data_IF_811719465926
#
_entry.id   IF_811719465926
#
_cell.length_a   1.000
_cell.length_b   1.000
_cell.length_c   1.000
_cell.angle_alpha   90.00
_cell.angle_beta   90.00
_cell.angle_gamma   90.00
#
_symmetry.space_group_name_H-M   'P 1'
#
loop_
_entity.id
_entity.type
_entity.pdbx_description
1 polymer ?
#
# COMPACT_ATOMS: atom_id res chain seq x y z
N UNK A 1 -18.34 -6.68 -7.53
CA UNK A 1 -19.27 -7.79 -7.14
C UNK A 1 -18.59 -8.50 -6.23
N UNK A 2 -19.14 -8.65 -4.96
CA UNK A 2 -19.19 -10.37 -3.99
C UNK A 2 -19.79 -11.39 -4.74
N UNK A 3 -18.77 -12.87 -4.68
CA UNK A 3 -19.55 -14.18 -4.94
C UNK A 3 -19.04 -14.95 -4.37
N UNK A 4 -19.99 -15.52 -4.10
CA UNK A 4 -20.13 -16.63 -3.11
C UNK A 4 -19.06 -17.73 -3.59
N UNK A 5 -18.27 -18.37 -2.65
CA UNK A 5 -17.28 -19.19 -3.18
C UNK A 5 -17.58 -20.69 -4.04
N UNK A 6 -18.93 -21.25 -3.05
CA UNK A 6 -19.04 -22.62 -3.06
C UNK A 6 -20.28 -22.53 -3.88
N UNK A 7 -21.15 -21.05 -4.82
CA UNK A 7 -22.32 -22.20 -5.41
C UNK A 7 -21.90 -21.19 -6.23
N UNK A 8 -20.80 -19.70 -6.34
CA UNK A 8 -20.64 -18.84 -7.82
C UNK A 8 -21.96 -17.81 -7.52
N UNK A 9 -22.87 -18.02 -6.49
CA UNK A 9 -23.76 -16.80 -7.27
C UNK A 9 -23.34 -15.56 -6.64
N UNK A 10 -23.84 -14.66 -6.81
CA UNK A 10 -23.34 -12.67 -6.63
C UNK A 10 -23.99 -12.49 -5.23
N UNK A 11 -23.38 -12.12 -4.45
CA UNK A 11 -23.74 -11.24 -2.92
C UNK A 11 -24.69 -10.11 -2.48
N UNK A 12 -23.34 -9.55 -3.77
CA UNK A 12 -24.20 -8.13 -4.03
C UNK A 12 -22.87 -7.70 -5.00
N UNK A 13 -23.69 -6.46 -5.71
CA UNK A 13 -22.64 -5.96 -6.77
C UNK A 13 -22.68 -4.41 -6.93
N UNK A 14 -21.81 -3.79 -6.39
CA UNK A 14 -21.76 -2.30 -5.99
C UNK A 14 -21.24 -1.57 -7.53
N UNK A 15 -22.26 -0.40 -7.76
CA UNK A 15 -21.35 0.24 -9.22
C UNK A 15 -21.06 1.95 -9.53
N UNK A 16 -20.86 2.24 -8.41
CA UNK A 16 -20.25 3.74 -8.31
C UNK A 16 -19.44 3.32 -8.37
N UNK A 17 -18.37 2.90 -8.82
CA UNK A 17 -17.18 3.13 -9.26
C UNK A 17 -16.79 3.39 -10.79
N UNK A 18 -16.41 4.97 -11.22
CA UNK A 18 -15.93 5.15 -11.99
C UNK A 18 -14.77 5.07 -13.26
N UNK A 19 -13.60 4.31 -12.37
CA UNK A 19 -12.51 4.15 -12.84
C UNK A 19 -12.40 2.60 -12.48
N UNK A 20 -11.46 2.06 -13.68
CA UNK A 20 -10.48 0.85 -13.25
C UNK A 20 -9.78 0.61 -11.70
N UNK A 21 -9.99 -0.97 -11.36
CA UNK A 21 -9.78 -1.39 -10.39
C UNK A 21 -8.32 -2.10 -10.92
N UNK A 22 -7.33 -2.07 -10.06
CA UNK A 22 -5.99 -3.06 -10.58
C UNK A 22 -5.56 -3.75 -9.41
N UNK A 23 -5.79 -3.07 -8.22
CA UNK A 23 -5.42 -3.29 -6.95
C UNK A 23 -6.06 -4.94 -6.12
N UNK A 24 -5.12 -5.38 -5.66
CA UNK A 24 -5.93 -6.18 -4.27
C UNK A 24 -7.18 -5.68 -3.63
N UNK A 25 -8.08 -5.76 -3.37
CA UNK A 25 -8.83 -5.25 -2.19
C UNK A 25 -8.21 -5.41 -0.72
N UNK A 26 -8.25 -4.58 0.01
CA UNK A 26 -8.15 -5.05 1.45
C UNK A 26 -9.38 -5.22 2.30
N UNK A 27 -9.08 -6.40 3.06
CA UNK A 27 -10.74 -7.28 3.84
C UNK A 27 -10.24 -6.62 5.20
N UNK A 28 -10.92 -5.77 5.74
CA UNK A 28 -10.69 -5.70 7.50
C UNK A 28 -11.88 -5.17 7.68
N UNK A 29 -12.10 -6.07 9.09
CA UNK A 29 -13.40 -5.98 9.78
C UNK A 29 -14.13 -6.03 9.09
N UNK A 30 -15.55 -5.20 9.58
CA UNK A 30 -16.58 -5.49 8.29
C UNK A 30 -16.52 -4.82 6.90
N UNK A 31 -15.31 -4.44 6.57
CA UNK A 31 -15.23 -4.00 4.99
C UNK A 31 -14.27 -4.16 4.17
N UNK A 32 -14.82 -3.63 2.65
CA UNK A 32 -13.57 -4.22 1.46
C UNK A 32 -13.09 -2.38 1.10
N UNK A 33 -11.50 -2.68 1.29
CA UNK A 33 -11.60 -0.90 0.88
C UNK A 33 -10.90 -1.63 -0.45
N UNK A 34 -10.50 -0.76 -1.42
CA UNK A 34 -10.03 -0.34 -2.58
C UNK A 34 -10.09 0.52 -3.38
N UNK A 35 -8.70 1.22 -4.39
CA UNK A 35 -8.95 2.37 -5.17
C UNK A 35 -9.07 2.00 -6.12
N UNK A 36 -9.49 3.17 -6.72
CA UNK A 36 -9.87 3.22 -8.59
C UNK A 36 -8.93 4.12 -9.50
N UNK A 37 -9.05 3.88 -10.58
CA UNK A 37 -8.67 5.13 -11.48
C UNK A 37 -9.56 6.64 -11.85
N UNK A 38 -10.10 6.49 -10.98
CA UNK A 38 -10.96 8.00 -10.98
C UNK A 38 -10.68 8.67 -9.41
N UNK A 39 -9.20 8.56 -9.15
CA UNK A 39 -8.40 8.49 -7.57
C UNK A 39 -9.34 8.59 -6.63
N UNK A 40 -10.04 7.66 -6.43
CA UNK A 40 -10.72 7.41 -4.91
C UNK A 40 -10.45 6.37 -4.27
N UNK A 41 -10.16 6.58 -3.38
CA UNK A 41 -10.33 5.07 -2.32
C UNK A 41 -11.95 4.79 -1.84
N UNK A 42 -11.97 3.58 -1.78
CA UNK A 42 -14.04 3.11 -1.72
C UNK A 42 -13.65 2.56 -0.42
N UNK A 43 -14.36 2.69 0.65
CA UNK A 43 -14.93 1.42 1.50
C UNK A 43 -16.53 0.72 1.79
N UNK A 44 -16.52 -0.15 1.19
CA UNK A 44 -17.72 -0.99 1.14
C UNK A 44 -17.63 -1.78 2.32
N UNK A 45 -19.17 -1.99 2.74
CA UNK A 45 -19.60 -3.31 3.85
C UNK A 45 -18.98 -4.90 2.70
N UNK A 46 -18.67 -5.00 3.78
CA UNK A 46 -18.11 -6.75 3.16
C UNK A 46 -19.61 -7.47 2.48
N UNK A 47 -20.48 -7.37 3.66
CA UNK A 47 -21.61 -8.12 3.57
C UNK A 47 -22.65 -8.02 2.56
N UNK A 48 -22.53 -6.54 2.75
CA UNK A 48 -23.77 -5.77 1.58
C UNK A 48 -23.63 -5.30 0.57
N UNK A 49 -22.25 -4.59 0.27
CA UNK A 49 -21.74 -4.16 -0.68
C UNK A 49 -22.46 -2.43 -0.93
N UNK A 50 -22.55 -2.18 0.61
CA UNK A 50 -23.20 -0.74 1.32
C UNK A 50 -22.04 0.42 0.88
N UNK A 51 -21.98 1.32 0.27
CA UNK A 51 -20.84 1.99 0.30
C UNK A 51 -20.43 2.93 1.82
N UNK A 52 -19.63 3.10 2.51
CA UNK A 52 -19.75 3.22 3.91
C UNK A 52 -19.08 4.66 3.72
N UNK A 53 -17.53 4.87 3.12
CA UNK A 53 -17.15 6.28 2.84
C UNK A 53 -16.42 5.98 1.58
N UNK A 54 -15.85 7.15 1.22
CA UNK A 54 -14.63 6.87 -0.40
C UNK A 54 -13.85 8.55 0.86
N UNK A 55 -12.53 8.12 -0.18
CA UNK A 55 -11.36 9.06 0.32
C UNK A 55 -11.21 9.52 -1.36
N UNK A 56 -10.90 11.29 -1.27
CA UNK A 56 -10.15 11.73 -2.28
C UNK A 56 -9.29 12.32 -1.79
N UNK A 57 -7.39 11.91 -2.69
CA UNK A 57 -6.63 12.38 -2.26
C UNK A 57 -5.82 13.50 -2.89
N UNK A 58 -6.97 14.42 -3.72
CA UNK A 58 -6.97 15.39 -4.25
C UNK A 58 -6.80 15.21 -5.96
N UNK A 59 -6.92 16.18 -6.51
CA UNK A 59 -6.31 16.46 -8.33
C UNK A 59 -5.09 16.04 -8.42
N UNK A 60 -4.65 14.88 -9.42
CA UNK A 60 -3.18 14.87 -9.50
C UNK A 60 -3.18 14.96 -11.35
N UNK A 61 -2.69 15.72 -12.00
CA UNK A 61 -2.24 15.89 -13.59
C UNK A 61 -1.56 15.26 -13.85
N UNK A 62 -0.78 13.87 -12.62
CA UNK A 62 0.32 12.81 -13.06
C UNK A 62 -1.10 11.71 -12.94
N UNK A 63 -1.07 10.91 -13.62
CA UNK A 63 -2.16 9.34 -13.87
C UNK A 63 -1.64 8.71 -12.35
N UNK A 64 -1.52 9.08 -11.29
CA UNK A 64 -1.36 8.60 -10.17
C UNK A 64 -2.57 7.94 -9.56
N UNK A 65 -3.14 7.07 -8.91
CA UNK A 65 -4.38 6.75 -8.32
C UNK A 65 -4.46 5.68 -7.51
N UNK A 66 -4.87 5.90 -6.39
CA UNK A 66 -5.24 4.39 -5.40
C UNK A 66 -5.31 3.23 -6.17
N UNK A 67 -5.79 3.45 -7.18
CA UNK A 67 -6.53 1.83 -7.91
C UNK A 67 -4.84 1.33 -8.44
N UNK A 68 -3.04 1.67 -8.36
CA UNK A 68 -2.06 1.24 -8.27
C UNK A 68 -1.93 0.50 -6.93
N UNK A 69 -2.35 0.71 -5.55
CA UNK A 69 -2.27 0.74 -4.60
C UNK A 69 -2.44 -0.46 -3.62
N UNK A 70 -2.36 -1.20 -3.22
CA UNK A 70 -2.73 -2.16 -2.15
C UNK A 70 -2.62 -1.57 -0.48
N UNK A 71 -3.74 -0.82 -0.31
CA UNK A 71 -3.91 0.01 0.78
C UNK A 71 -3.82 -1.59 2.11
N UNK A 72 -2.76 -1.39 3.29
CA UNK A 72 -3.30 -1.96 4.34
C UNK A 72 -3.80 -0.93 5.60
N UNK A 73 -4.10 -1.84 6.66
CA UNK A 73 -4.66 -1.77 7.84
C UNK A 73 -4.12 -1.73 9.08
N UNK A 74 -4.07 -0.86 10.21
CA UNK A 74 -3.31 -1.60 11.52
C UNK A 74 -4.13 -0.20 12.10
N UNK A 75 -4.41 -0.35 13.38
CA UNK A 75 -4.24 0.21 14.46
C UNK A 75 -5.49 1.64 14.17
N UNK A 76 -6.39 0.71 13.57
CA UNK A 76 -7.86 1.48 13.45
C UNK A 76 -7.32 2.43 12.19
N UNK A 77 -6.50 2.77 11.66
CA UNK A 77 -6.07 3.15 10.03
C UNK A 77 -6.03 2.44 8.95
N UNK A 78 -6.04 3.15 7.71
CA UNK A 78 -5.87 2.29 6.33
C UNK A 78 -4.74 3.59 5.48
N UNK A 79 -3.62 2.82 5.67
CA UNK A 79 -2.22 3.34 4.57
C UNK A 79 -2.41 3.02 3.51
N UNK A 80 -1.81 4.31 3.01
CA UNK A 80 -1.84 4.59 1.21
C UNK A 80 -0.52 5.39 0.84
N UNK A 81 -0.12 5.12 -0.17
CA UNK A 81 0.85 6.32 -0.57
C UNK A 81 -0.33 6.81 -1.55
N UNK A 82 -0.81 8.38 -1.59
CA UNK A 82 -1.55 8.96 -2.16
C UNK A 82 -1.40 9.17 -3.75
N UNK A 83 -1.97 10.00 -4.71
CA UNK A 83 -1.88 10.01 -5.95
C UNK A 83 -1.13 11.50 -5.74
N UNK A 84 -0.97 11.89 -4.97
CA UNK A 84 0.48 13.03 -4.82
C UNK A 84 1.81 12.79 -4.14
N UNK A 85 2.06 11.57 -4.22
CA UNK A 85 2.90 10.89 -3.93
C UNK A 85 3.63 11.07 -2.46
N UNK A 86 2.44 11.15 -1.32
CA UNK A 86 2.61 11.55 0.03
C UNK A 86 2.48 9.85 0.74
N UNK A 87 2.55 9.95 2.20
CA UNK A 87 2.59 8.62 2.72
C UNK A 87 0.89 9.24 3.42
N UNK A 88 -0.17 8.78 3.83
CA UNK A 88 -1.49 8.94 4.02
C UNK A 88 -1.78 8.05 4.99
N UNK A 89 -2.35 8.26 6.27
CA UNK A 89 -3.13 7.61 7.52
C UNK A 89 -4.67 7.81 7.21
N UNK A 90 -5.30 6.88 7.10
CA UNK A 90 -6.94 7.57 6.74
C UNK A 90 -7.44 6.80 8.29
N UNK A 91 -8.78 7.26 8.45
CA UNK A 91 -9.45 6.64 9.94
C UNK A 91 -10.25 5.67 9.26
N UNK A 92 -10.34 4.18 9.67
CA UNK A 92 -10.74 3.25 9.05
C UNK A 92 -12.63 2.91 9.55
N UNK A 93 -12.59 3.54 10.17
CA UNK A 93 -14.30 3.70 10.44
C UNK A 93 -14.66 5.28 9.40
N UNK A 94 -14.28 6.12 9.35
CA UNK A 94 -14.99 7.37 8.58
C UNK A 94 -14.36 7.63 7.49
N UNK A 95 -13.18 7.18 7.24
CA UNK A 95 -12.80 7.36 5.82
C UNK A 95 -11.73 8.86 5.64
N UNK A 96 -11.63 9.99 7.16
CA UNK A 96 -11.30 10.99 6.72
C UNK A 96 -9.57 10.79 7.48
N UNK A 97 -8.80 11.54 6.47
CA UNK A 97 -6.92 12.31 6.57
C UNK A 97 -7.34 11.78 8.38
N UNK A 98 -6.23 11.02 8.62
CA UNK A 98 -5.63 11.46 10.26
C UNK A 98 -4.65 12.28 9.56
N UNK A 99 -3.80 11.50 9.02
CA UNK A 99 -2.65 12.57 8.61
C UNK A 99 -2.02 12.24 7.18
N UNK A 100 -1.15 13.17 6.67
CA UNK A 100 -0.65 13.23 5.42
C UNK A 100 0.90 13.79 5.52
N UNK A 101 1.91 12.94 5.14
CA UNK A 101 3.19 13.32 4.90
C UNK A 101 3.84 13.74 3.98
N UNK A 102 4.62 14.46 3.30
CA UNK A 102 5.65 14.29 1.53
C UNK A 102 7.34 14.50 2.19
N UNK A 103 7.06 14.17 3.62
CA UNK A 103 8.71 14.14 4.15
C UNK A 103 9.56 13.12 3.32
N UNK A 104 9.08 11.77 2.32
CA UNK A 104 9.34 11.09 2.10
C UNK A 104 8.48 10.64 0.34
N UNK A 105 9.37 10.96 -0.75
CA UNK A 105 8.11 10.96 -2.18
C UNK A 105 7.96 9.79 -2.20
N UNK A 106 6.87 8.95 -1.74
CA UNK A 106 6.26 7.44 -1.62
C UNK A 106 5.47 7.58 -3.28
N UNK A 107 6.20 6.27 -3.86
CA UNK A 107 4.72 5.68 -4.69
C UNK A 107 4.73 4.33 -4.54
N UNK A 108 3.17 4.24 -4.83
CA UNK A 108 2.61 3.01 -5.53
C UNK A 108 2.88 1.79 -4.22
N UNK A 109 3.88 1.38 -3.59
CA UNK A 109 4.12 0.33 -3.44
C UNK A 109 4.09 0.62 -1.44
N UNK A 110 3.09 -0.43 -0.69
CA UNK A 110 3.07 -0.46 0.41
C UNK A 110 3.06 -1.68 1.32
N UNK A 111 4.22 -1.71 2.62
CA UNK A 111 3.78 -2.83 2.65
C UNK A 111 3.38 -3.03 4.50
N UNK A 112 2.98 -4.15 5.23
CA UNK A 112 2.68 -4.00 6.38
C UNK A 112 3.52 -5.28 6.64
N UNK A 113 4.30 -4.57 8.35
CA UNK A 113 4.78 -6.06 9.52
C UNK A 113 4.05 -6.34 9.75
N UNK A 114 4.77 -8.00 9.99
CA UNK A 114 4.09 -9.32 10.53
C UNK A 114 3.19 -8.43 12.20
N UNK A 115 3.88 -7.73 12.67
CA UNK A 115 3.27 -7.45 14.26
C UNK A 115 2.72 -5.74 13.97
N UNK A 116 2.15 -5.59 12.51
CA UNK A 116 1.26 -4.45 12.48
C UNK A 116 1.88 -3.18 12.77
N UNK A 117 2.98 -3.06 13.13
CA UNK A 117 3.19 -1.91 14.03
C UNK A 117 4.12 -0.92 13.08
N UNK A 118 4.42 -1.49 12.09
CA UNK A 118 5.68 -0.51 10.87
C UNK A 118 4.56 -0.89 9.35
N UNK A 119 4.78 0.41 8.60
CA UNK A 119 4.25 0.38 7.17
C UNK A 119 5.65 0.77 6.15
N UNK A 120 5.84 -0.02 5.22
CA UNK A 120 7.12 -0.06 4.62
C UNK A 120 6.77 0.65 2.96
N UNK A 121 7.59 1.82 2.67
CA UNK A 121 7.02 2.48 1.34
C UNK A 121 8.56 2.42 0.31
N UNK A 122 8.36 2.19 -0.70
CA UNK A 122 9.81 2.80 -1.44
C UNK A 122 9.51 3.93 -1.85
N UNK A 123 10.76 5.17 -1.63
CA UNK A 123 10.59 6.47 -2.35
C UNK A 123 10.76 6.41 -3.96
N UNK A 124 10.68 7.40 -4.57
CA UNK A 124 10.84 7.31 -6.09
C UNK A 124 13.24 7.04 -6.57
N UNK A 125 13.50 7.35 -5.23
CA UNK A 125 14.56 7.59 -5.61
C UNK A 125 15.61 6.94 -4.13
N UNK A 126 15.52 5.48 -4.82
CA UNK A 126 16.90 4.30 -3.89
C UNK A 126 16.45 3.84 -2.57
N UNK A 127 15.69 4.65 -1.80
CA UNK A 127 15.23 4.35 -0.42
C UNK A 127 13.96 3.60 -0.45
N UNK A 128 13.72 2.70 1.00
CA UNK A 128 12.45 2.67 1.31
C UNK A 128 12.42 3.19 2.96
N UNK A 129 11.34 3.92 3.51
CA UNK A 129 10.54 4.55 4.38
C UNK A 129 9.83 3.47 5.13
N UNK A 130 10.06 3.59 6.39
CA UNK A 130 9.64 3.12 7.77
C UNK A 130 8.78 4.21 8.33
N UNK A 131 7.75 4.00 8.39
CA UNK A 131 6.15 4.64 9.43
C UNK A 131 5.85 3.98 10.43
N UNK A 132 5.90 4.70 11.21
CA UNK A 132 4.95 3.79 12.59
C UNK A 132 3.76 3.32 12.23
N UNK A 133 2.68 2.69 12.51
CA UNK A 133 0.96 2.93 12.56
C UNK A 133 0.84 3.08 13.96
N UNK A 134 1.40 3.73 14.92
CA UNK A 134 0.94 4.07 16.27
C UNK A 134 0.90 5.82 15.99
N UNK A 135 -0.02 6.79 16.69
CA UNK A 135 -0.48 7.69 17.23
C UNK A 135 -1.11 8.57 15.70
N UNK A 136 -1.26 10.01 15.89
CA UNK A 136 -2.38 10.73 15.11
C UNK A 136 -1.32 12.06 14.47
N UNK A 137 -0.24 11.21 14.71
CA UNK A 137 0.95 12.11 13.60
C UNK A 137 2.09 11.28 13.09
N UNK A 138 2.44 11.73 11.35
CA UNK A 138 3.52 11.05 10.84
C UNK A 138 4.52 10.95 11.62
N UNK A 139 5.16 9.43 11.64
CA UNK A 139 6.36 8.70 12.90
C UNK A 139 7.12 8.32 11.88
N UNK A 140 8.27 8.76 11.12
CA UNK A 140 8.93 8.10 10.30
C UNK A 140 10.05 7.43 11.41
N UNK A 141 10.10 6.05 11.41
CA UNK A 141 11.29 5.36 12.09
C UNK A 141 12.99 5.38 11.68
N UNK A 142 12.38 4.99 10.12
CA UNK A 142 13.90 4.87 9.62
C UNK A 142 13.48 5.37 7.99
N UNK A 143 14.72 5.43 7.69
CA UNK A 143 14.64 5.69 5.93
C UNK A 143 16.31 4.99 5.54
N UNK A 144 16.21 4.10 4.83
CA UNK A 144 17.12 3.34 4.07
C UNK A 144 17.36 3.04 2.81
N UNK A 145 18.66 3.78 2.14
CA UNK A 145 18.99 3.57 1.21
C UNK A 145 19.71 2.17 0.52
N UNK A 146 19.00 1.72 -0.61
CA UNK A 146 18.92 0.79 -1.00
C UNK A 146 20.21 0.51 -2.24
N UNK A 147 19.93 1.96 -3.06
CA UNK A 147 20.66 1.94 -3.93
C UNK A 147 20.01 1.11 -5.67
N UNK A 148 18.98 1.41 -6.10
CA UNK A 148 18.03 0.80 -6.90
C UNK A 148 17.78 2.06 -7.79
N UNK A 149 18.10 3.48 -7.67
CA UNK A 149 18.09 4.51 -9.00
C UNK A 149 16.34 5.11 -8.46
N UNK A 150 16.31 5.71 -9.89
CA UNK A 150 15.04 6.34 -9.87
C UNK A 150 13.75 5.01 -10.45
N UNK A 151 13.25 4.58 -9.52
CA UNK A 151 12.06 3.54 -10.36
C UNK A 151 10.62 3.82 -9.47
N UNK A 152 9.74 3.64 -10.06
CA UNK A 152 8.03 3.15 -9.90
C UNK A 152 7.60 2.10 -10.32
N UNK A 153 8.32 1.02 -10.03
CA UNK A 153 7.32 -0.61 -9.93
C UNK A 153 6.60 -0.59 -8.89
N UNK A 154 5.46 -1.13 -9.18
CA UNK A 154 4.18 -1.42 -7.90
C UNK A 154 4.87 -2.65 -7.46
N UNK A 155 6.21 -3.13 -6.86
CA UNK A 155 6.45 -4.36 -6.06
C UNK A 155 6.55 -3.71 -4.44
N UNK A 156 5.50 -4.55 -4.03
CA UNK A 156 5.38 -4.43 -2.12
C UNK A 156 6.40 -4.63 -1.07
N UNK A 157 6.96 -4.58 0.23
CA UNK A 157 7.72 -5.02 0.89
C UNK A 157 6.79 -5.88 1.11
N UNK A 158 7.18 -6.69 1.90
CA UNK A 158 7.38 -8.43 3.13
C UNK A 158 7.85 -8.50 3.73
N UNK A 159 7.43 -8.23 4.98
CA UNK A 159 8.01 -8.74 5.87
C UNK A 159 7.69 -10.31 6.26
N UNK A 160 8.75 -11.90 6.63
CA UNK A 160 8.46 -12.71 7.01
C UNK A 160 9.90 -13.00 7.65
N UNK A 161 9.42 -13.74 8.81
CA UNK A 161 10.74 -13.97 10.03
C UNK A 161 11.53 -13.28 10.59
N UNK A 162 11.48 -11.95 10.24
CA UNK A 162 12.32 -11.09 11.01
C UNK A 162 12.98 -10.01 10.10
N UNK A 163 12.40 -10.64 8.78
CA UNK A 163 13.25 -9.88 7.66
C UNK A 163 12.42 -9.24 6.91
N UNK A 164 12.35 -7.82 6.19
CA UNK A 164 11.88 -7.75 5.13
C UNK A 164 12.31 -7.35 3.54
N UNK A 165 11.43 -8.25 2.63
CA UNK A 165 12.22 -8.39 1.33
C UNK A 165 11.45 -7.42 0.72
N UNK A 166 12.14 -6.63 -0.46
CA UNK A 166 11.76 -5.80 -1.68
C UNK A 166 12.55 -6.83 -3.01
N UNK A 167 11.62 -5.87 -3.84
CA UNK A 167 11.97 -6.03 -5.39
C UNK A 167 12.13 -4.55 -6.29
N UNK A 168 12.73 -5.06 -7.22
CA UNK A 168 12.62 -3.53 -7.96
C UNK A 168 12.38 -4.13 -9.51
N UNK A 169 12.18 -2.98 -10.51
CA UNK A 169 11.72 -3.44 -11.48
C UNK A 169 12.75 -3.22 -12.43
N UNK A 170 13.86 -2.78 -12.16
CA UNK A 170 15.18 -3.00 -12.55
C UNK A 170 15.82 -4.60 -12.16
N UNK A 171 15.43 -5.23 -11.43
CA UNK A 171 15.92 -6.73 -11.24
C UNK A 171 16.59 -6.34 -10.29
N UNK A 172 16.47 -5.74 -9.59
CA UNK A 172 17.11 -5.80 -7.71
C UNK A 172 16.37 -6.53 -6.98
N UNK A 173 17.18 -7.46 -5.78
CA UNK A 173 15.59 -8.32 -4.86
C UNK A 173 16.86 -7.72 -3.45
N UNK A 174 16.26 -7.63 -2.11
CA UNK A 174 17.03 -7.21 -1.49
C UNK A 174 16.11 -7.78 0.05
N UNK A 175 16.95 -7.46 1.10
CA UNK A 175 16.15 -7.80 2.46
C UNK A 175 17.02 -6.85 3.22
N UNK A 176 16.44 -6.09 4.32
CA UNK A 176 16.61 -5.39 5.17
C UNK A 176 15.93 -6.15 6.79
N UNK A 177 16.45 -4.93 7.75
CA UNK A 177 16.08 -5.49 8.98
C UNK A 177 15.06 -4.59 9.04
N UNK A 178 14.06 -5.22 9.82
CA UNK A 178 12.47 -4.46 9.65
C UNK A 178 12.87 -3.67 10.74
N UNK A 179 13.28 -3.13 11.81
CA UNK A 179 13.66 -2.49 13.02
C UNK A 179 14.24 -1.50 13.09
N UNK A 180 15.39 -1.56 12.05
CA UNK A 180 16.47 -0.68 11.44
C UNK A 180 16.65 -0.09 10.28
N UNK A 181 16.04 -0.27 9.11
CA UNK A 181 16.04 -0.63 8.13
C UNK A 181 17.69 -0.86 7.46
N UNK A 182 18.46 -1.25 8.35
CA UNK A 182 19.74 -1.98 7.87
C UNK A 182 19.59 -2.75 6.34
N UNK A 183 20.61 -2.75 5.47
CA UNK A 183 20.71 -3.74 4.95
C UNK A 183 21.09 -5.02 5.23
N UNK A 184 20.60 -6.14 4.73
CA UNK A 184 20.99 -7.60 5.29
C UNK A 184 21.64 -7.82 3.86
N UNK A 185 21.15 -8.07 2.69
CA UNK A 185 21.95 -8.31 1.69
C UNK A 185 20.98 -7.42 0.29
N UNK A 186 21.73 -7.63 -1.07
CA UNK A 186 21.42 -7.43 -2.26
C UNK A 186 21.44 -7.99 -3.26
N UNK A 187 20.75 -8.36 -4.12
CA UNK A 187 20.79 -9.79 -5.28
C UNK A 187 20.59 -8.95 -6.54
N UNK A 188 21.20 -8.87 -7.29
CA UNK A 188 21.09 -8.60 -9.15
C UNK A 188 20.40 -9.60 -9.40
N UNK A 189 19.34 -9.78 -10.35
CA UNK A 189 19.00 -11.31 -11.15
C UNK A 189 18.94 -10.34 -12.53
N UNK A 190 19.95 -9.70 -13.20
CA UNK A 190 19.99 -8.99 -14.79
C UNK A 190 19.18 -8.01 -14.64
N UNK A 191 18.64 -7.88 -15.89
CA UNK A 191 17.51 -6.78 -15.92
C UNK A 191 16.01 -7.32 -15.84
N UNK A 192 15.88 -8.19 -15.68
CA UNK A 192 14.37 -8.71 -15.65
C UNK A 192 13.31 -8.04 -14.67
N UNK A 193 12.36 -7.59 -15.01
CA UNK A 193 11.08 -6.65 -14.46
C UNK A 193 10.32 -8.16 -13.12
N UNK A 194 10.78 -7.49 -11.71
CA UNK A 194 10.42 -8.01 -10.89
C UNK A 194 9.08 -7.51 -10.31
N UNK A 195 8.00 -8.07 -10.10
CA UNK A 195 6.83 -7.84 -9.29
C UNK A 195 6.90 -8.05 -7.64
N UNK A 196 6.10 -7.57 -6.78
CA UNK A 196 6.08 -8.45 -5.45
C UNK A 196 6.74 -10.06 -5.19
N UNK A 197 8.16 -9.53 -4.63
CA UNK A 197 8.38 -10.90 -3.99
C UNK A 197 7.42 -11.65 -2.68
N UNK A 198 7.41 -12.98 -2.95
CA UNK A 198 6.74 -13.64 -1.83
C UNK A 198 7.42 -14.77 -1.34
N UNK A 199 7.70 -14.70 0.00
CA UNK A 199 8.84 -15.42 0.95
C UNK A 199 7.75 -17.00 0.93
N UNK A 200 8.17 -17.91 1.00
CA UNK A 200 7.43 -19.17 1.46
C UNK A 200 7.88 -19.42 2.64
#
# INVERSE_FOLDING_TARGET
RAIDLYTGKIKWTYTGVKGYIETRPLIEEDKVIFGAWDNTLYALNKNTGEELWKWTGGLTRMHFSPAAVWPVAANGKVFITDPQRAMTAIDLATGETIWRTYQSTVRETIGLSTDKKRVYSKTMNDSIVCYSTQGDKPHQLWSSNVGFGYEHAPSMQVEKDGVMFGSTKGGLIFALEPLTGKVLWKYKIGNSLFNTVVPI
#
